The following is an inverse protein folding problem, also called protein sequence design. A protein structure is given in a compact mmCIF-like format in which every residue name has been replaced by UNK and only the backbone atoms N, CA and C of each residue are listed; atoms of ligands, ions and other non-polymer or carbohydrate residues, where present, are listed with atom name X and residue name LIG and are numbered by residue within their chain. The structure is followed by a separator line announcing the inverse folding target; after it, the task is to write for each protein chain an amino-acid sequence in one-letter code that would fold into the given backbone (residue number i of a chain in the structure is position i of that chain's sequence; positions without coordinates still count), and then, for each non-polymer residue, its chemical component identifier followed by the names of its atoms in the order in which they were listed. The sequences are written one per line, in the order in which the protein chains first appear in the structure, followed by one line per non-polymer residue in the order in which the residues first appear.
data_IF_931942904816
#
_entry.id   IF_931942904816
#
_cell.length_a   1.000
_cell.length_b   1.000
_cell.length_c   1.000
_cell.angle_alpha   90.00
_cell.angle_beta   90.00
_cell.angle_gamma   90.00
#
_symmetry.space_group_name_H-M   'P 1'
#
loop_
_entity.id
_entity.type
_entity.pdbx_description
1 polymer ?
#
# COMPACT_ATOMS: atom_id res chain seq x y z
N UNK A 1 -33.39 38.52 22.99
CA UNK A 1 -33.71 37.53 21.87
C UNK A 1 -33.07 38.00 20.47
N UNK A 2 -32.71 37.47 19.64
CA UNK A 2 -31.02 37.04 18.52
C UNK A 2 -31.55 37.12 17.34
N UNK A 3 -31.66 38.22 16.36
CA UNK A 3 -32.17 37.87 14.86
C UNK A 3 -31.36 36.56 14.48
N UNK A 4 -31.61 35.92 13.72
CA UNK A 4 -31.21 35.25 12.81
C UNK A 4 -31.12 35.15 11.52
N UNK A 5 -30.19 35.91 10.30
CA UNK A 5 -30.51 36.08 8.63
C UNK A 5 -30.80 34.71 8.40
N UNK A 6 -31.57 34.85 7.72
CA UNK A 6 -31.98 33.55 5.92
C UNK A 6 -31.26 33.34 5.36
N UNK A 7 -30.28 32.70 5.09
CA UNK A 7 -29.84 32.96 3.66
C UNK A 7 -30.38 32.13 2.48
N UNK A 8 -30.29 32.78 1.51
CA UNK A 8 -31.08 32.24 0.32
C UNK A 8 -30.04 30.79 -0.84
N UNK A 9 -31.58 30.20 -0.44
CA UNK A 9 -31.15 29.02 -1.74
C UNK A 9 -30.88 29.45 -2.93
N UNK A 10 -30.31 28.80 -3.51
CA UNK A 10 -29.72 29.46 -4.80
C UNK A 10 -29.32 27.77 -6.00
N UNK A 11 -30.43 27.67 -6.52
CA UNK A 11 -30.53 26.99 -7.04
C UNK A 11 -29.32 26.32 -8.27
N UNK A 12 -28.37 25.08 -8.21
CA UNK A 12 -27.65 24.77 -9.08
C UNK A 12 -28.43 23.67 -10.27
N UNK A 13 -28.57 25.24 -11.47
CA UNK A 13 -29.24 23.30 -12.42
C UNK A 13 -27.57 23.29 -13.54
N UNK A 14 -27.72 22.20 -13.42
CA UNK A 14 -26.22 21.64 -14.21
C UNK A 14 -26.75 20.33 -15.16
N UNK A 15 -26.13 21.09 -16.67
CA UNK A 15 -26.86 20.39 -17.92
C UNK A 15 -26.35 19.07 -17.58
N UNK A 16 -27.09 18.19 -18.27
CA UNK A 16 -27.00 16.93 -19.20
C UNK A 16 -26.20 17.21 -20.65
N UNK A 17 -25.27 16.49 -20.35
CA UNK A 17 -24.50 15.76 -22.09
C UNK A 17 -23.40 14.60 -21.81
N UNK A 18 -24.57 14.20 -22.46
CA UNK A 18 -24.17 12.48 -23.00
C UNK A 18 -22.90 12.52 -24.05
N UNK A 19 -22.02 11.77 -24.02
CA UNK A 19 -20.69 11.45 -24.62
C UNK A 19 -21.26 9.91 -25.11
N UNK A 20 -22.52 9.57 -25.98
CA UNK A 20 -22.02 7.94 -26.26
C UNK A 20 -20.40 7.67 -26.82
N UNK A 21 -19.64 7.15 -27.13
CA UNK A 21 -18.43 6.74 -27.52
C UNK A 21 -18.43 5.17 -27.75
N UNK A 22 -19.11 4.62 -28.71
CA UNK A 22 -18.74 3.17 -29.36
C UNK A 22 -17.53 2.89 -29.37
N UNK A 23 -17.14 1.54 -28.99
CA UNK A 23 -16.14 1.25 -29.38
C UNK A 23 -16.39 -0.23 -30.17
N UNK A 24 -16.89 -0.46 -31.31
CA UNK A 24 -17.09 -1.97 -31.64
C UNK A 24 -16.44 -2.97 -31.25
N UNK A 25 -17.00 -3.92 -31.32
CA UNK A 25 -16.85 -5.37 -31.02
C UNK A 25 -16.38 -5.72 -32.25
N UNK A 26 -15.45 -6.88 -32.72
CA UNK A 26 -15.38 -7.42 -34.05
C UNK A 26 -15.29 -8.63 -33.52
N UNK A 27 -16.29 -9.38 -34.43
CA UNK A 27 -16.45 -10.95 -34.47
C UNK A 27 -15.78 -11.64 -35.72
N UNK A 28 -15.26 -12.69 -35.52
CA UNK A 28 -14.92 -14.40 -36.16
C UNK A 28 -14.09 -14.18 -36.88
N UNK A 29 -12.76 -14.79 -36.84
CA UNK A 29 -12.52 -16.10 -37.77
C UNK A 29 -11.81 -17.06 -37.07
N UNK A 30 -12.98 -18.37 -37.39
CA UNK A 30 -11.79 -19.26 -36.49
C UNK A 30 -11.09 -19.84 -37.85
N UNK A 31 -9.77 -20.43 -37.28
CA UNK A 31 -8.89 -21.52 -37.93
C UNK A 31 -8.54 -22.66 -36.84
N UNK A 32 -9.39 -24.04 -37.58
CA UNK A 32 -8.84 -25.29 -36.88
C UNK A 32 -7.54 -25.93 -37.78
N UNK A 33 -7.08 -27.21 -37.10
CA UNK A 33 -5.79 -27.69 -37.40
C UNK A 33 -5.05 -26.94 -36.73
N UNK A 34 -4.00 -27.90 -36.06
CA UNK A 34 -3.15 -28.83 -36.87
C UNK A 34 -3.03 -29.84 -35.12
N UNK A 35 -3.34 -31.36 -35.07
CA UNK A 35 -2.72 -32.23 -34.53
C UNK A 35 -0.80 -32.35 -34.72
N UNK A 36 0.01 -32.65 -33.34
CA UNK A 36 1.02 -33.37 -33.57
C UNK A 36 2.02 -32.97 -32.42
N UNK A 37 2.70 -34.23 -31.67
CA UNK A 37 3.58 -34.20 -30.96
C UNK A 37 3.07 -34.19 -29.56
N UNK A 38 2.81 -34.78 -28.46
CA UNK A 38 3.48 -35.90 -27.16
C UNK A 38 5.09 -35.26 -27.49
N UNK A 39 5.58 -34.17 -27.18
CA UNK A 39 6.75 -33.94 -26.91
C UNK A 39 6.64 -33.65 -25.22
N UNK A 40 7.25 -34.84 -24.53
CA UNK A 40 7.32 -35.27 -23.08
C UNK A 40 7.28 -34.15 -22.29
N UNK A 41 6.10 -33.06 -21.67
CA UNK A 41 6.26 -32.38 -20.65
C UNK A 41 7.40 -33.48 -19.69
N UNK A 42 8.64 -33.34 -20.07
CA UNK A 42 9.50 -33.42 -18.29
C UNK A 42 8.43 -32.75 -17.58
N UNK A 43 8.04 -33.35 -16.79
CA UNK A 43 8.15 -32.92 -15.04
C UNK A 43 9.52 -32.81 -14.56
N UNK A 44 9.86 -31.55 -15.10
CA UNK A 44 11.34 -31.04 -14.40
C UNK A 44 10.30 -30.61 -13.09
N UNK A 45 10.85 -31.49 -12.42
CA UNK A 45 10.34 -31.92 -10.57
C UNK A 45 10.07 -29.83 -10.24
N UNK A 46 9.00 -29.80 -10.04
CA UNK A 46 8.66 -28.38 -9.68
C UNK A 46 8.91 -27.95 -8.36
N UNK A 47 10.01 -29.60 -7.47
CA UNK A 47 10.33 -29.82 -6.48
C UNK A 47 10.92 -28.63 -5.58
N UNK A 48 11.71 -27.83 -6.42
CA UNK A 48 12.68 -27.00 -5.58
C UNK A 48 12.79 -25.48 -6.37
N UNK A 49 11.59 -24.94 -6.85
CA UNK A 49 11.68 -23.58 -7.01
C UNK A 49 11.55 -22.84 -5.79
N UNK A 50 12.31 -21.77 -5.16
CA UNK A 50 12.42 -20.84 -4.49
C UNK A 50 11.07 -19.83 -4.40
N UNK A 51 10.47 -19.40 -3.56
CA UNK A 51 8.93 -18.90 -3.39
C UNK A 51 9.52 -17.31 -3.95
N UNK A 52 8.44 -17.12 -4.72
CA UNK A 52 8.82 -15.99 -5.12
C UNK A 52 8.50 -14.73 -3.88
N UNK A 53 9.45 -13.68 -3.52
CA UNK A 53 9.25 -12.37 -2.56
C UNK A 53 7.88 -11.61 -2.83
N UNK A 54 7.54 -10.81 -1.57
CA UNK A 54 6.69 -9.81 -2.20
C UNK A 54 8.14 -8.71 -2.59
N UNK A 55 7.34 -8.15 -4.25
CA UNK A 55 8.01 -8.08 -4.97
C UNK A 55 7.25 -6.19 -6.16
N UNK A 56 7.75 -5.62 -6.73
CA UNK A 56 7.65 -4.18 -7.18
C UNK A 56 7.10 -4.47 -8.79
N UNK A 57 6.79 -5.08 -9.48
CA UNK A 57 7.04 -5.17 -10.92
C UNK A 57 6.66 -4.31 -11.74
N UNK A 58 5.83 -3.36 -11.18
CA UNK A 58 5.19 -2.18 -11.90
C UNK A 58 5.46 -0.54 -10.86
N UNK A 59 5.93 0.42 -11.28
CA UNK A 59 5.39 1.40 -10.71
C UNK A 59 3.97 1.71 -10.04
N UNK A 60 3.99 1.88 -8.77
CA UNK A 60 2.37 1.91 -8.14
C UNK A 60 2.05 3.62 -8.14
N UNK A 61 0.77 3.67 -8.40
CA UNK A 61 -0.08 5.13 -8.71
C UNK A 61 -0.98 4.65 -7.43
N UNK A 62 -0.88 5.60 -5.97
CA UNK A 62 -1.86 5.86 -5.53
C UNK A 62 -2.96 6.28 -5.50
N UNK A 63 -4.09 5.82 -4.84
CA UNK A 63 -5.08 6.89 -4.78
C UNK A 63 -5.10 7.97 -3.86
N UNK A 64 -5.69 9.08 -4.65
CA UNK A 64 -5.74 10.17 -3.57
C UNK A 64 -6.54 9.73 -2.55
N UNK A 65 -6.52 10.59 -1.60
CA UNK A 65 -7.27 10.29 -0.27
C UNK A 65 -8.77 10.93 -0.36
N UNK A 66 -9.50 9.80 0.26
CA UNK A 66 -11.06 9.99 -0.30
C UNK A 66 -12.23 9.57 0.78
N UNK A 67 -12.92 10.70 0.79
CA UNK A 67 -14.44 10.53 1.80
C UNK A 67 -14.15 11.45 2.93
N UNK A 68 -15.14 11.42 3.69
CA UNK A 68 -15.18 12.04 4.80
C UNK A 68 -15.72 11.09 5.22
N UNK A 69 -14.94 9.87 6.09
CA UNK A 69 -15.56 8.96 7.03
C UNK A 69 -15.87 9.09 8.31
N UNK A 70 -17.00 10.06 8.76
CA UNK A 70 -17.80 10.66 9.89
C UNK A 70 -16.66 9.97 11.03
N UNK A 71 -16.12 10.27 11.61
CA UNK A 71 -15.22 10.03 13.27
C UNK A 71 -16.67 10.29 13.96
N UNK A 72 -17.75 9.51 13.74
CA UNK A 72 -18.87 9.26 14.42
C UNK A 72 -18.24 8.54 15.42
N UNK A 73 -18.73 9.31 16.95
CA UNK A 73 -18.34 8.62 18.43
C UNK A 73 -18.83 7.15 18.49
N UNK A 74 -18.92 6.50 17.45
CA UNK A 74 -19.22 5.42 17.93
C UNK A 74 -18.35 3.77 17.92
N UNK A 75 -17.36 4.70 17.83
CA UNK A 75 -15.98 4.21 17.83
C UNK A 75 -15.48 4.02 19.05
N UNK A 76 -16.04 4.79 20.40
CA UNK A 76 -15.04 4.80 21.76
C UNK A 76 -16.20 3.55 22.42
N UNK A 77 -15.07 2.60 22.18
CA UNK A 77 -15.69 1.22 23.29
C UNK A 77 -15.45 1.52 24.35
N UNK A 78 -16.86 0.98 25.16
CA UNK A 78 -17.02 1.60 26.70
C UNK A 78 -17.10 3.02 27.24
N UNK A 79 -17.20 3.82 26.21
CA UNK A 79 -16.88 5.20 26.43
C UNK A 79 -15.18 5.87 27.01
N UNK A 80 -14.91 5.21 26.51
CA UNK A 80 -13.43 5.57 27.11
C UNK A 80 -12.25 6.38 25.45
N UNK A 81 -12.80 7.02 25.13
CA UNK A 81 -11.82 8.23 24.28
C UNK A 81 -10.76 8.53 24.63
N UNK A 82 -9.74 7.89 24.58
CA UNK A 82 -8.17 8.71 25.48
C UNK A 82 -7.74 9.30 25.34
N UNK A 83 -8.14 10.25 24.05
CA UNK A 83 -7.87 11.46 22.89
C UNK A 83 -8.98 12.03 22.24
N UNK A 84 -9.15 13.18 22.94
CA UNK A 84 -10.09 14.14 21.48
C UNK A 84 -9.60 13.83 20.19
N UNK A 85 -10.70 13.68 19.30
CA UNK A 85 -9.61 13.43 17.84
C UNK A 85 -9.64 14.32 17.45
N UNK A 86 -8.77 14.70 16.94
CA UNK A 86 -7.95 15.75 15.97
C UNK A 86 -8.93 16.37 14.95
N UNK A 87 -9.55 15.57 14.43
CA UNK A 87 -10.25 15.82 13.21
C UNK A 87 -11.65 14.87 13.54
N UNK A 88 -12.67 15.73 13.20
CA UNK A 88 -14.24 15.08 13.05
C UNK A 88 -14.61 14.12 11.39
N UNK A 89 -13.83 15.58 10.39
CA UNK A 89 -13.99 15.38 9.22
C UNK A 89 -12.32 15.97 8.28
N UNK A 90 -12.63 15.52 7.63
CA UNK A 90 -11.23 16.01 6.45
C UNK A 90 -11.42 17.45 5.91
N UNK A 91 -12.40 17.99 6.31
CA UNK A 91 -12.83 19.28 6.29
C UNK A 91 -11.58 20.15 7.57
N UNK A 92 -11.45 19.28 8.93
CA UNK A 92 -10.98 19.96 10.13
C UNK A 92 -9.18 19.68 9.59
N UNK A 93 -9.05 19.20 8.79
CA UNK A 93 -7.01 19.06 8.34
C UNK A 93 -6.91 20.00 7.03
N UNK A 94 -5.83 20.22 7.12
CA UNK A 94 -4.91 20.81 6.36
C UNK A 94 -5.54 20.52 4.81
N UNK A 95 -5.55 21.51 4.21
CA UNK A 95 -5.52 21.19 2.30
C UNK A 95 -4.84 20.31 1.74
N UNK A 96 -5.81 18.93 1.50
CA UNK A 96 -4.57 17.74 0.94
C UNK A 96 -4.52 17.03 1.92
N UNK A 97 -4.75 16.99 3.33
CA UNK A 97 -4.94 16.25 4.57
C UNK A 97 -6.57 15.16 4.21
N UNK A 98 -6.08 13.64 5.16
CA UNK A 98 -7.69 13.51 5.39
C UNK A 98 -7.87 13.38 6.89
N UNK A 99 -8.76 13.25 7.51
CA UNK A 99 -9.25 12.26 8.32
C UNK A 99 -9.50 11.18 8.19
N UNK A 100 -8.27 10.22 9.12
CA UNK A 100 -8.67 8.54 9.19
C UNK A 100 -8.81 8.22 10.66
N UNK A 101 -9.51 6.90 10.72
CA UNK A 101 -9.49 6.58 12.08
C UNK A 101 -8.05 5.46 12.39
N UNK A 102 -7.21 6.06 12.94
CA UNK A 102 -5.90 5.44 13.16
C UNK A 102 -6.32 4.35 14.35
N UNK A 103 -5.62 2.85 14.39
CA UNK A 103 -5.82 2.26 15.82
C UNK A 103 -4.59 2.73 16.56
N UNK A 104 -4.45 2.84 17.71
CA UNK A 104 -3.90 3.00 18.84
C UNK A 104 -3.91 1.78 19.48
N UNK A 105 -2.59 1.29 20.11
CA UNK A 105 -2.63 -0.11 21.05
C UNK A 105 -4.02 -0.51 21.19
N UNK A 106 -3.61 -2.07 21.23
CA UNK A 106 -5.12 -2.94 21.86
C UNK A 106 -6.52 -2.39 21.28
N UNK A 107 -7.20 -1.49 21.25
CA UNK A 107 -8.58 -1.22 21.08
C UNK A 107 -8.66 0.31 20.77
N UNK A 108 -7.92 0.65 20.53
CA UNK A 108 -7.92 2.80 20.88
C UNK A 108 -7.97 3.01 19.70
N UNK A 109 -9.32 3.58 19.09
CA UNK A 109 -9.47 4.36 18.13
C UNK A 109 -9.38 5.76 17.99
N UNK A 110 -8.46 6.45 17.31
CA UNK A 110 -8.48 8.02 17.44
C UNK A 110 -8.40 8.50 16.32
N UNK A 111 -9.38 9.84 15.83
CA UNK A 111 -9.46 10.36 14.47
C UNK A 111 -8.49 11.44 14.46
N UNK A 112 -7.57 10.85 13.42
CA UNK A 112 -6.16 12.00 13.24
C UNK A 112 -6.31 12.62 11.40
N UNK A 113 -5.69 13.85 11.21
CA UNK A 113 -5.25 14.23 9.96
C UNK A 113 -3.76 13.55 9.49
N UNK A 114 -3.93 13.31 8.33
CA UNK A 114 -2.83 12.16 7.73
C UNK A 114 -2.75 13.07 6.82
N UNK A 115 -1.34 13.74 6.05
CA UNK A 115 -0.83 14.01 5.63
C UNK A 115 -0.96 12.85 4.28
N UNK A 116 -1.03 13.16 2.89
CA UNK A 116 -0.55 12.56 1.74
C UNK A 116 1.02 13.19 1.14
N UNK A 117 1.94 12.47 1.41
CA UNK A 117 2.65 12.95 0.78
C UNK A 117 3.25 12.76 -0.85
N UNK A 118 2.82 11.76 -1.06
CA UNK A 118 2.60 11.58 -2.68
C UNK A 118 1.65 10.71 -2.85
N UNK A 119 1.37 10.71 -4.29
CA UNK A 119 0.25 9.87 -5.08
C UNK A 119 1.19 9.11 -6.75
N UNK A 120 2.48 9.36 -6.61
CA UNK A 120 2.85 8.24 -7.27
C UNK A 120 4.32 8.47 -7.18
N UNK A 121 5.37 7.97 -7.57
CA UNK A 121 6.75 7.82 -7.10
C UNK A 121 7.57 8.93 -7.72
N UNK A 122 6.64 9.75 -8.69
CA UNK A 122 7.68 10.89 -9.22
C UNK A 122 7.14 12.44 -8.34
N UNK A 123 6.49 12.13 -6.87
CA UNK A 123 5.94 12.92 -6.53
C UNK A 123 7.75 13.36 -5.05
N UNK A 124 8.15 11.90 -4.50
CA UNK A 124 9.47 11.50 -3.98
C UNK A 124 10.65 11.84 -4.87
N UNK A 125 11.19 12.16 -3.30
CA UNK A 125 12.59 12.17 -3.82
C UNK A 125 13.44 11.29 -4.73
N UNK A 126 14.40 11.58 -5.26
CA UNK A 126 15.19 10.40 -6.02
C UNK A 126 15.34 9.28 -5.52
N UNK A 127 15.93 9.06 -4.02
CA UNK A 127 16.80 7.68 -3.17
C UNK A 127 15.15 7.21 -2.64
N UNK A 128 13.96 7.82 -3.43
CA UNK A 128 12.79 7.32 -2.45
C UNK A 128 11.78 7.12 -3.27
N UNK A 129 10.62 5.98 -2.89
CA UNK A 129 9.35 6.05 -3.88
C UNK A 129 8.17 5.75 -3.03
N UNK A 130 7.14 6.17 -3.42
CA UNK A 130 5.49 6.57 -3.58
C UNK A 130 5.05 4.94 -3.06
N UNK A 131 4.71 4.85 -1.42
CA UNK A 131 4.21 3.85 -0.71
C UNK A 131 2.51 4.37 -0.49
N UNK A 132 2.13 3.10 -1.58
CA UNK A 132 0.38 3.42 -0.88
C UNK A 132 -0.11 2.67 0.71
N UNK A 133 -0.71 3.64 1.49
CA UNK A 133 -0.84 3.58 2.84
C UNK A 133 -2.54 3.50 2.55
N UNK A 134 -3.11 2.91 3.34
CA UNK A 134 -4.39 3.00 3.51
C UNK A 134 -4.94 4.50 3.63
N UNK A 135 -5.69 4.97 2.55
CA UNK A 135 -6.29 6.21 2.65
C UNK A 135 -7.80 5.86 2.47
N UNK A 136 -8.31 4.77 2.40
CA UNK A 136 -9.72 4.79 2.69
C UNK A 136 -10.96 5.53 3.95
N UNK A 137 -12.02 5.78 3.29
CA UNK A 137 -12.54 6.93 4.67
C UNK A 137 -12.99 5.64 5.74
N UNK A 138 -12.80 5.33 6.77
CA UNK A 138 -13.66 4.31 7.47
C UNK A 138 -12.43 2.57 7.66
N UNK A 139 -11.74 2.83 6.77
CA UNK A 139 -10.34 1.85 6.54
C UNK A 139 -9.80 1.91 8.79
N UNK A 140 -9.52 1.19 9.45
CA UNK A 140 -8.15 1.19 10.21
C UNK A 140 -7.40 0.96 9.99
N UNK A 141 -6.40 2.00 9.90
CA UNK A 141 -5.05 1.87 9.95
C UNK A 141 -4.42 1.62 10.85
N UNK A 142 -2.96 1.14 10.65
CA UNK A 142 -2.02 0.80 12.47
C UNK A 142 -0.76 1.31 11.43
N UNK A 143 -0.28 2.49 12.77
CA UNK A 143 1.19 2.87 12.59
C UNK A 143 1.03 3.77 11.38
N UNK A 144 1.95 3.30 10.95
CA UNK A 144 2.80 4.12 9.54
C UNK A 144 1.91 3.91 8.53
N UNK A 145 1.16 2.72 8.37
CA UNK A 145 -0.02 2.86 7.68
C UNK A 145 -1.37 3.54 6.82
N UNK A 146 -1.25 4.49 7.62
CA UNK A 146 -1.93 5.49 7.37
C UNK A 146 -2.15 6.76 6.66
N UNK A 147 -1.17 6.63 5.61
CA UNK A 147 -1.02 7.60 4.69
C UNK A 147 0.18 6.87 3.36
N UNK A 148 -0.46 7.72 1.98
CA UNK A 148 1.02 7.01 0.73
C UNK A 148 1.83 8.19 1.50
N UNK A 149 3.39 7.87 1.78
CA UNK A 149 4.17 8.55 1.98
C UNK A 149 5.31 8.18 1.28
N UNK A 150 6.16 8.82 0.87
CA UNK A 150 7.58 8.58 0.42
C UNK A 150 8.63 7.77 1.27
N UNK A 151 8.67 6.68 0.91
CA UNK A 151 10.12 5.36 1.54
C UNK A 151 11.06 5.25 1.10
N UNK A 152 12.32 5.41 1.74
CA UNK A 152 13.83 5.08 1.27
C UNK A 152 13.81 3.72 0.02
N UNK A 153 14.54 4.43 -0.67
CA UNK A 153 14.18 2.99 -1.93
C UNK A 153 15.42 2.66 -2.56
N UNK A 154 16.57 1.61 -2.55
CA UNK A 154 17.08 1.08 -3.62
C UNK A 154 16.98 1.12 -4.90
N UNK A 155 15.32 1.13 -5.07
CA UNK A 155 14.74 0.71 -6.86
C UNK A 155 13.43 1.40 -6.53
N UNK A 156 12.98 0.75 -7.59
CA UNK A 156 11.35 1.88 -7.74
C UNK A 156 11.00 0.21 -8.25
N UNK A 157 11.26 -0.13 -9.37
CA UNK A 157 10.72 -1.68 -9.44
C UNK A 157 11.62 -2.64 -10.11
N UNK A 158 10.92 -3.79 -9.97
CA UNK A 158 11.72 -4.69 -10.49
C UNK A 158 13.11 -4.30 -11.83
N UNK A 159 12.33 -3.55 -12.86
CA UNK A 159 13.11 -3.27 -13.69
C UNK A 159 14.55 -2.26 -13.40
N UNK A 160 14.51 -1.72 -12.46
CA UNK A 160 15.70 -1.21 -11.23
C UNK A 160 16.65 -2.25 -11.46
N UNK A 161 15.99 -3.73 -11.16
CA UNK A 161 16.90 -4.45 -10.21
C UNK A 161 17.41 -5.22 -11.46
N UNK A 162 18.90 -5.16 -11.58
CA UNK A 162 19.71 -5.93 -13.01
C UNK A 162 19.20 -7.69 -12.69
N UNK A 163 19.88 -8.36 -11.29
CA UNK A 163 19.50 -9.68 -11.53
C UNK A 163 18.35 -10.15 -10.59
N UNK A 164 17.17 -9.13 -10.29
CA UNK A 164 16.57 -9.38 -8.93
C UNK A 164 14.92 -8.66 -8.85
N UNK A 165 14.53 -8.90 -7.78
CA UNK A 165 13.11 -8.38 -7.72
C UNK A 165 13.49 -6.82 -6.81
N UNK A 166 12.50 -6.30 -6.75
CA UNK A 166 12.37 -5.51 -6.16
C UNK A 166 11.62 -5.20 -4.86
N UNK A 167 12.34 -5.95 -4.09
CA UNK A 167 11.51 -5.92 -2.74
C UNK A 167 11.30 -5.17 -1.25
N UNK A 168 10.18 -5.48 -0.87
CA UNK A 168 9.71 -4.16 0.64
C UNK A 168 10.82 -5.02 1.22
N UNK A 169 11.29 -4.28 2.40
CA UNK A 169 12.28 -4.87 3.92
C UNK A 169 11.61 -4.04 4.70
N UNK A 170 11.32 -4.61 5.46
CA UNK A 170 10.18 -4.78 7.05
C UNK A 170 11.34 -4.60 7.97
N UNK A 171 11.04 -3.64 9.24
CA UNK A 171 11.58 -3.47 10.74
C UNK A 171 11.09 -4.73 11.24
N UNK A 172 11.59 -5.00 12.28
CA UNK A 172 10.58 -5.79 13.70
C UNK A 172 9.84 -6.15 13.54
N UNK A 173 8.77 -4.96 13.49
CA UNK A 173 7.65 -4.48 13.84
C UNK A 173 6.42 -4.90 12.53
N UNK A 174 7.08 -5.14 11.35
CA UNK A 174 6.60 -5.46 10.18
C UNK A 174 6.38 -3.76 9.44
N UNK A 175 6.76 -3.27 10.07
CA UNK A 175 6.82 -1.49 9.20
C UNK A 175 7.71 -1.71 7.89
N UNK A 176 7.22 -0.95 7.39
CA UNK A 176 7.92 -0.79 5.84
C UNK A 176 9.16 0.18 6.41
N UNK A 177 10.33 -0.25 6.21
CA UNK A 177 11.67 0.47 6.24
C UNK A 177 12.06 0.61 4.56
N UNK A 178 11.83 0.28 3.61
CA UNK A 178 12.01 0.74 2.53
C UNK A 178 12.45 -0.53 0.95
N UNK A 179 12.41 -0.34 0.23
CA UNK A 179 12.49 -1.10 -1.07
C UNK A 179 14.00 -1.29 -1.64
N UNK A 180 14.44 -2.62 -1.56
CA UNK A 180 15.60 -2.93 -2.21
C UNK A 180 15.70 -3.79 -3.24
N UNK A 181 17.15 -3.69 -4.10
CA UNK A 181 17.16 -5.32 -4.93
C UNK A 181 17.46 -6.19 -4.32
N UNK A 182 16.81 -7.90 -4.66
CA UNK A 182 17.74 -8.92 -4.83
C UNK A 182 18.57 -8.87 -5.71
N UNK A 183 19.65 -9.69 -4.63
CA UNK A 183 20.85 -10.60 -5.79
C UNK A 183 20.70 -11.57 -5.13
N UNK A 184 19.97 -12.47 -5.80
CA UNK A 184 19.67 -14.06 -5.59
C UNK A 184 20.83 -14.69 -5.70
N UNK A 185 22.03 -13.87 -6.33
CA UNK A 185 23.38 -14.78 -5.72
C UNK A 185 24.47 -14.29 -4.51
N UNK A 186 24.23 -13.21 -3.93
CA UNK A 186 24.61 -12.88 -2.93
C UNK A 186 23.81 -12.78 -1.83
N UNK A 187 22.66 -12.66 -1.91
CA UNK A 187 21.04 -13.13 -0.60
C UNK A 187 21.07 -14.07 -0.15
N UNK A 188 21.15 -13.98 1.25
CA UNK A 188 21.28 -15.22 2.10
C UNK A 188 19.51 -16.12 2.02
N UNK A 189 19.26 -15.15 1.86
CA UNK A 189 17.37 -15.07 1.97
C UNK A 189 16.70 -14.29 0.88
N UNK A 190 15.23 -14.74 0.06
CA UNK A 190 14.39 -14.15 -0.29
C UNK A 190 13.02 -13.81 -0.05
N UNK A 191 12.67 -15.13 1.38
CA UNK A 191 11.57 -14.90 1.93
C UNK A 191 11.51 -14.83 3.16
N UNK A 192 10.76 -14.75 3.74
CA UNK A 192 10.83 -15.02 5.65
C UNK A 192 10.75 -16.85 5.45
N UNK A 193 10.30 -17.58 4.69
CA UNK A 193 9.85 -18.72 4.90
C UNK A 193 11.19 -19.60 4.70
N UNK A 194 12.84 -18.97 3.99
CA UNK A 194 13.87 -19.66 4.13
C UNK A 194 14.60 -19.23 5.40
N UNK A 195 13.49 -18.27 6.55
CA UNK A 195 14.32 -17.98 7.33
C UNK A 195 13.83 -18.57 8.64
N UNK A 196 12.83 -19.07 8.41
CA UNK A 196 11.65 -19.69 9.78
C UNK A 196 12.41 -20.69 10.56
N UNK A 197 13.99 -21.19 10.12
CA UNK A 197 14.72 -21.91 11.14
C UNK A 197 15.78 -21.50 11.34
N UNK A 198 16.23 -20.52 10.39
CA UNK A 198 17.48 -19.41 10.84
C UNK A 198 17.95 -19.33 12.58
N UNK A 199 19.08 -19.28 12.75
CA UNK A 199 19.75 -19.10 14.09
C UNK A 199 19.98 -17.48 14.01
N UNK A 200 20.25 -16.87 13.59
CA UNK A 200 19.90 -15.46 12.69
C UNK A 200 18.86 -14.62 13.31
N UNK A 201 17.92 -15.37 12.83
CA UNK A 201 16.49 -15.02 13.04
C UNK A 201 14.88 -15.17 11.65
N UNK A 202 13.66 -15.03 12.12
CA UNK A 202 12.73 -15.57 11.29
C UNK A 202 12.33 -14.88 9.96
N UNK A 203 13.21 -13.61 9.88
CA UNK A 203 12.34 -12.66 9.04
C UNK A 203 13.72 -12.68 8.05
N UNK A 204 13.39 -12.52 7.03
CA UNK A 204 14.27 -11.76 5.82
C UNK A 204 14.47 -10.42 5.69
N UNK A 205 15.43 -9.57 5.97
CA UNK A 205 15.35 -7.86 5.53
C UNK A 205 16.67 -7.66 4.98
N UNK A 206 16.62 -6.73 4.23
CA UNK A 206 17.69 -5.83 4.04
C UNK A 206 18.75 -5.51 4.89
N UNK A 207 19.75 -5.36 5.04
CA UNK A 207 20.62 -5.13 5.94
C UNK A 207 22.16 -5.25 5.75
N UNK A 208 22.73 -4.34 5.43
CA UNK A 208 23.98 -3.71 5.26
C UNK A 208 24.09 -3.60 3.36
N UNK A 209 23.11 -3.92 2.58
CA UNK A 209 23.49 -3.91 1.77
C UNK A 209 23.34 -5.33 0.79
N UNK A 210 22.53 -5.87 1.78
CA UNK A 210 21.96 -7.61 1.30
C UNK A 210 21.33 -8.22 2.06
N UNK A 211 20.29 -9.42 1.58
CA UNK A 211 19.38 -9.63 2.23
C UNK A 211 19.79 -10.99 2.84
N UNK A 212 19.05 -10.85 4.33
CA UNK A 212 19.61 -11.81 5.12
C UNK A 212 18.61 -11.93 6.19
N UNK A 213 19.04 -13.46 6.66
CA UNK A 213 17.87 -13.41 8.65
C UNK A 213 18.19 -12.69 9.09
N UNK A 214 17.13 -12.35 9.65
CA UNK A 214 18.00 -11.23 11.03
C UNK A 214 16.91 -11.89 12.56
N UNK A 215 17.15 -11.54 13.24
CA UNK A 215 16.44 -11.82 14.65
C UNK A 215 16.03 -10.63 15.02
N UNK A 216 14.70 -10.60 16.21
CA UNK A 216 13.90 -9.70 16.11
C UNK A 216 14.14 -9.28 17.37
N UNK A 217 14.51 -8.04 17.89
CA UNK A 217 14.21 -7.30 19.33
C UNK A 217 12.62 -6.94 19.16
N UNK A 218 11.97 -7.26 20.38
CA UNK A 218 10.99 -7.53 20.43
C UNK A 218 9.92 -5.70 20.37
N UNK A 219 8.71 -5.47 19.60
CA UNK A 219 8.06 -4.57 19.50
C UNK A 219 7.65 -3.81 20.56
N UNK A 220 8.34 -2.84 21.13
CA UNK A 220 7.39 -2.42 22.37
C UNK A 220 6.36 -1.17 21.72
#
# INVERSE_FOLDING_TARGET
MKDIPASPLRSATLALLALLAACSADPSAAADTDDTDDTGTADVDAADARPTPEHRPIAATCDAPSGDAPCASDGCFAGVCPAAPSCASSADCASGDVCLRTHSFATLFSCQCHASECLADADCAADELCHCGVVTAGAACVGANCSNRCLPAGCRTDADCPAGLCSPSRDACGHLEGFFCHDPAADACLTDAECAGSADGPRCRHLGGRWRCSDVPICD
#
